data_IF_713652481393
#
_entry.id   IF_713652481393
#
_cell.length_a   1.000
_cell.length_b   1.000
_cell.length_c   1.000
_cell.angle_alpha   90.00
_cell.angle_beta   90.00
_cell.angle_gamma   90.00
#
_symmetry.space_group_name_H-M   'P 1'
#
loop_
_entity.id
_entity.type
_entity.pdbx_description
1 polymer ?
#
# COMPACT_ATOMS: atom_id res chain seq x y z
N UNK A 1 8.46 12.94 -13.66
CA UNK A 1 9.65 12.91 -12.92
C UNK A 1 9.63 13.74 -11.58
N UNK A 2 8.86 14.90 -11.91
CA UNK A 2 8.99 15.64 -10.56
C UNK A 2 7.55 15.08 -9.74
N UNK A 3 7.14 14.65 -10.12
CA UNK A 3 5.67 14.18 -9.80
C UNK A 3 6.00 13.19 -8.72
N UNK A 4 6.87 12.34 -9.15
CA UNK A 4 7.24 11.52 -8.69
C UNK A 4 7.83 11.37 -6.81
N UNK A 5 9.08 12.75 -7.45
CA UNK A 5 9.58 12.85 -6.23
C UNK A 5 8.54 14.00 -5.48
N UNK A 6 7.73 14.24 -5.63
CA UNK A 6 6.86 15.19 -4.70
C UNK A 6 5.81 14.26 -4.45
N UNK A 7 5.25 13.05 -5.12
CA UNK A 7 4.92 12.16 -4.08
C UNK A 7 5.59 11.43 -3.42
N UNK A 8 6.50 10.64 -3.52
CA UNK A 8 7.69 10.17 -2.74
C UNK A 8 8.03 10.98 -1.37
N UNK A 9 7.85 12.33 -1.38
CA UNK A 9 8.49 12.74 -0.25
C UNK A 9 7.24 12.91 0.63
N UNK A 10 5.57 13.54 0.02
CA UNK A 10 4.28 13.35 0.71
C UNK A 10 4.57 12.15 1.43
N UNK A 11 4.70 10.70 0.90
CA UNK A 11 4.66 9.94 1.50
C UNK A 11 4.97 9.19 2.99
N UNK A 12 6.46 9.80 2.50
CA UNK A 12 7.50 9.69 3.62
C UNK A 12 6.93 10.19 4.83
N UNK A 13 6.57 11.41 4.18
CA UNK A 13 6.34 12.99 5.63
C UNK A 13 4.96 12.20 6.19
N UNK A 14 4.06 11.54 5.43
CA UNK A 14 2.68 11.25 5.73
C UNK A 14 2.97 9.78 6.90
N UNK A 15 4.01 9.12 6.22
CA UNK A 15 3.85 7.48 6.67
C UNK A 15 4.92 7.73 7.85
N UNK A 16 5.74 8.36 8.17
CA UNK A 16 6.50 8.80 9.17
C UNK A 16 5.77 9.67 10.72
N UNK A 17 4.71 10.28 10.00
CA UNK A 17 3.88 11.12 10.75
C UNK A 17 2.98 10.34 11.71
N UNK A 18 2.34 9.36 11.06
CA UNK A 18 1.62 7.75 11.42
C UNK A 18 2.22 7.31 12.26
N UNK A 19 3.48 7.02 11.79
CA UNK A 19 4.38 6.11 13.03
C UNK A 19 4.46 6.77 14.54
N UNK A 20 4.64 8.17 14.19
CA UNK A 20 4.69 8.98 15.57
C UNK A 20 3.67 8.93 16.26
N UNK A 21 2.37 8.97 15.62
CA UNK A 21 1.21 9.09 16.40
C UNK A 21 0.71 8.19 17.01
N UNK A 22 1.45 6.62 16.45
CA UNK A 22 1.08 5.47 16.83
C UNK A 22 2.47 4.64 17.89
N UNK A 23 3.48 5.61 18.00
CA UNK A 23 4.58 5.48 18.59
C UNK A 23 4.25 4.14 20.61
N UNK A 24 3.25 4.77 20.66
CA UNK A 24 2.71 3.96 22.22
C UNK A 24 1.89 3.17 21.54
N UNK A 25 1.35 2.71 20.66
CA UNK A 25 0.43 1.49 20.32
C UNK A 25 0.97 0.08 21.25
N UNK A 26 -0.14 -0.79 21.19
CA UNK A 26 -0.09 -2.12 21.93
C UNK A 26 -0.70 -3.00 20.79
N UNK A 27 0.16 -3.34 19.68
CA UNK A 27 1.56 -3.88 19.74
C UNK A 27 2.10 -2.59 19.09
N UNK A 28 3.61 -2.83 18.89
CA UNK A 28 4.15 -1.43 18.14
C UNK A 28 4.70 -1.78 16.77
N UNK A 29 4.17 -1.04 16.09
CA UNK A 29 5.09 -1.40 14.75
C UNK A 29 6.58 -1.31 14.87
N UNK A 30 6.89 -2.52 14.36
CA UNK A 30 8.10 -2.94 14.32
C UNK A 30 9.30 -2.63 13.04
N UNK A 31 8.65 -1.76 11.75
CA UNK A 31 8.88 -1.50 10.76
C UNK A 31 7.93 -1.20 10.26
N UNK A 32 8.55 -0.24 9.03
CA UNK A 32 7.54 0.09 8.03
C UNK A 32 8.24 0.58 6.38
N UNK A 33 7.51 0.78 4.98
CA UNK A 33 8.13 0.66 3.92
C UNK A 33 7.46 0.81 3.16
N UNK A 34 7.78 1.67 2.26
CA UNK A 34 6.28 1.48 0.49
C UNK A 34 7.07 1.56 -0.38
N UNK A 35 6.47 0.86 -1.17
CA UNK A 35 7.12 1.13 -2.62
C UNK A 35 5.81 1.11 -3.36
N UNK A 36 6.13 1.45 -5.11
CA UNK A 36 4.98 1.18 -5.98
C UNK A 36 5.04 2.07 -7.20
N UNK A 37 5.66 2.13 -8.49
CA UNK A 37 4.99 3.05 -9.61
C UNK A 37 4.30 4.13 -9.58
N UNK A 38 4.44 4.72 -8.71
CA UNK A 38 3.81 6.22 -8.74
C UNK A 38 4.05 7.03 -9.40
N UNK A 39 5.09 6.97 -10.39
CA UNK A 39 5.42 7.25 -11.21
C UNK A 39 4.22 7.43 -12.68
N UNK A 40 3.80 6.29 -12.48
CA UNK A 40 2.89 6.36 -14.12
C UNK A 40 1.44 6.05 -13.38
N UNK A 41 1.06 5.96 -11.74
CA UNK A 41 0.10 6.09 -10.86
C UNK A 41 0.00 6.63 -9.76
N UNK A 42 -0.61 7.33 -9.05
CA UNK A 42 -0.32 7.94 -7.55
C UNK A 42 -1.26 6.73 -6.95
N UNK A 43 -1.76 5.89 -7.83
CA UNK A 43 -3.18 4.67 -7.09
C UNK A 43 -2.03 3.30 -7.30
N UNK A 44 -1.04 3.27 -7.57
CA UNK A 44 0.20 2.32 -7.69
C UNK A 44 1.34 1.91 -6.16
N UNK A 45 0.99 2.80 -5.26
CA UNK A 45 1.48 3.46 -4.15
C UNK A 45 1.11 1.99 -3.04
N UNK A 46 2.26 1.76 -2.24
CA UNK A 46 1.58 0.23 -1.25
C UNK A 46 2.36 1.30 -0.23
N UNK A 47 1.85 0.50 1.02
CA UNK A 47 2.70 1.14 1.88
C UNK A 47 2.42 -0.28 2.98
N UNK A 48 3.93 -1.09 3.52
CA UNK A 48 3.67 -1.91 4.48
C UNK A 48 3.87 -1.53 6.15
N UNK A 49 3.05 -1.90 7.15
CA UNK A 49 3.44 -1.79 8.57
C UNK A 49 3.61 -2.92 9.14
N UNK A 50 5.06 -3.30 9.71
CA UNK A 50 5.23 -5.05 10.07
C UNK A 50 5.31 -4.64 11.89
N UNK A 51 4.64 -5.72 12.48
CA UNK A 51 5.02 -6.38 13.69
C UNK A 51 5.61 -7.20 13.36
N UNK A 52 6.23 -7.78 15.02
CA UNK A 52 7.37 -8.56 15.43
C UNK A 52 6.82 -10.21 14.85
N UNK A 53 5.75 -10.35 15.49
CA UNK A 53 5.32 -11.90 15.35
C UNK A 53 3.61 -11.72 15.15
N UNK A 54 3.42 -12.99 14.56
CA UNK A 54 1.90 -12.94 13.79
C UNK A 54 1.39 -12.84 15.01
N UNK A 55 1.09 -13.55 16.56
CA UNK A 55 0.19 -13.03 17.73
C UNK A 55 0.16 -11.37 17.51
N UNK A 56 0.92 -10.66 17.50
CA UNK A 56 0.91 -9.34 17.34
C UNK A 56 0.33 -8.55 16.78
N UNK A 57 0.32 -9.22 15.14
CA UNK A 57 -0.59 -8.77 14.15
C UNK A 57 -1.91 -9.26 14.28
N UNK A 58 -2.37 -10.18 14.75
CA UNK A 58 -3.48 -11.00 15.48
C UNK A 58 -3.78 -9.83 16.63
N UNK A 59 -3.25 -9.57 17.25
CA UNK A 59 -3.81 -8.33 18.40
C UNK A 59 -3.79 -7.20 17.37
N UNK A 60 -2.97 -6.99 16.79
CA UNK A 60 -3.59 -5.51 15.93
C UNK A 60 -4.78 -5.61 14.75
N UNK A 61 -5.04 -6.63 14.94
CA UNK A 61 -6.17 -6.58 13.80
C UNK A 61 -7.34 -6.80 14.60
N UNK A 62 -7.52 -7.61 15.87
CA UNK A 62 -8.24 -7.93 16.91
C UNK A 62 -9.09 -6.32 17.49
N UNK A 63 -7.95 -5.49 18.10
CA UNK A 63 -8.28 -4.20 18.46
C UNK A 63 -8.50 -3.56 17.77
N UNK A 64 -8.49 -3.62 16.70
CA UNK A 64 -8.74 -2.06 15.71
C UNK A 64 -7.39 -1.35 15.48
N UNK A 65 -6.55 -1.65 15.63
CA UNK A 65 -4.88 -0.80 15.40
C UNK A 65 -4.96 -0.70 14.14
N UNK A 66 -5.10 -1.89 13.12
CA UNK A 66 -4.60 -1.97 11.79
C UNK A 66 -5.70 -1.07 10.85
N UNK A 67 -6.90 -1.09 11.59
CA UNK A 67 -7.91 -0.43 10.82
C UNK A 67 -7.57 1.21 10.93
N UNK A 68 -7.64 1.64 12.39
CA UNK A 68 -7.03 2.98 12.58
C UNK A 68 -5.58 3.27 11.76
N UNK A 69 -4.81 2.42 11.84
CA UNK A 69 -3.64 2.85 11.07
C UNK A 69 -3.72 3.04 9.56
N UNK A 70 -4.95 1.98 9.21
CA UNK A 70 -5.12 2.63 7.81
C UNK A 70 -5.62 3.73 7.43
N UNK A 71 -6.62 4.29 8.35
CA UNK A 71 -7.63 5.49 8.32
C UNK A 71 -6.29 6.82 8.21
N UNK A 72 -5.58 6.61 9.43
CA UNK A 72 -4.74 7.35 9.51
C UNK A 72 -3.59 7.66 8.81
N UNK A 73 -3.03 6.83 7.86
CA UNK A 73 -2.28 7.02 7.11
C UNK A 73 -2.89 7.72 5.89
N UNK A 74 -3.94 7.33 5.10
CA UNK A 74 -4.77 7.64 4.42
C UNK A 74 -4.74 9.11 4.47
N UNK A 75 -5.51 9.42 6.06
CA UNK A 75 -5.99 11.19 5.94
C UNK A 75 -4.57 11.56 6.33
N UNK A 76 -3.53 10.64 6.07
CA UNK A 76 -2.11 11.95 6.35
C UNK A 76 -1.80 12.17 5.05
N UNK A 77 -1.96 11.21 4.48
CA UNK A 77 -1.45 11.41 2.85
C UNK A 77 -2.23 12.42 1.91
N UNK A 78 -3.60 12.07 2.57
CA UNK A 78 -4.55 13.92 1.36
C UNK A 78 -4.02 14.92 2.39
N UNK A 79 -3.77 15.17 4.00
CA UNK A 79 -3.61 15.98 4.07
C UNK A 79 -2.16 16.75 3.75
N UNK A 80 -1.12 16.13 3.80
CA UNK A 80 0.05 15.99 3.04
C UNK A 80 -0.03 16.28 1.46
N UNK A 81 -0.77 16.41 0.78
CA UNK A 81 -1.23 16.71 -0.51
C UNK A 81 -1.17 15.49 -1.47
N UNK A 82 -1.44 14.37 -1.10
CA UNK A 82 -1.40 12.95 -2.08
C UNK A 82 -2.99 13.07 -3.10
N UNK A 83 -2.81 12.96 -3.99
CA UNK A 83 -4.18 12.84 -4.60
C UNK A 83 -5.22 11.96 -4.31
N UNK A 84 -6.67 12.53 -4.03
CA UNK A 84 -7.48 11.92 -3.31
C UNK A 84 -8.11 10.73 -4.37
N UNK A 85 -7.91 11.20 -5.54
CA UNK A 85 -8.17 10.31 -6.44
C UNK A 85 -7.73 8.47 -6.32
N UNK A 86 -6.34 8.60 -5.87
CA UNK A 86 -5.62 7.57 -5.66
C UNK A 86 -5.90 6.34 -4.60
N UNK A 87 -6.82 6.56 -3.96
CA UNK A 87 -7.97 5.74 -2.94
C UNK A 87 -9.20 5.37 -3.40
N UNK A 88 -9.54 5.74 -4.70
CA UNK A 88 -10.31 5.07 -5.19
C UNK A 88 -10.01 4.50 -6.43
N UNK A 89 -11.18 3.26 -7.12
CA UNK A 89 -11.05 2.82 -8.13
C UNK A 89 -10.70 3.97 -9.54
N UNK A 90 -9.73 3.02 -10.06
CA UNK A 90 -9.48 4.13 -11.26
C UNK A 90 -10.55 4.20 -12.12
N UNK A 91 -10.87 5.39 -12.82
CA UNK A 91 -11.78 5.64 -13.69
C UNK A 91 -11.64 4.87 -15.04
N UNK A 92 -12.76 4.80 -15.80
CA UNK A 92 -12.54 3.83 -16.80
C UNK A 92 -12.43 4.66 -18.10
N UNK A 93 -12.14 5.97 -17.91
CA UNK A 93 -11.78 6.96 -19.41
C UNK A 93 -10.44 6.46 -19.65
N UNK A 94 -10.41 5.86 -20.71
CA UNK A 94 -9.28 5.73 -21.52
C UNK A 94 -8.90 3.76 -21.85
N UNK A 95 -9.34 3.54 -20.86
CA UNK A 95 -8.97 2.07 -20.52
C UNK A 95 -9.62 1.13 -21.31
N UNK A 96 -10.99 1.41 -22.19
CA UNK A 96 -11.92 0.80 -22.88
C UNK A 96 -11.00 1.06 -24.95
N UNK A 97 -9.94 1.83 -24.30
CA UNK A 97 -9.31 2.26 -25.85
C UNK A 97 -8.47 1.26 -25.87
N UNK A 98 -7.94 0.78 -24.59
CA UNK A 98 -6.12 -0.20 -24.70
C UNK A 98 -7.23 -1.64 -25.72
N UNK A 99 -5.84 -1.77 -27.00
CA UNK A 99 -6.16 -3.20 -27.41
C UNK A 99 -5.17 -4.42 -27.44
N UNK A 100 -5.65 -5.06 -27.06
CA UNK A 100 -4.73 -6.38 -26.72
C UNK A 100 -4.66 -6.98 -27.95
N UNK A 101 -3.09 -7.71 -28.39
CA UNK A 101 -3.42 -7.73 -29.92
C UNK A 101 -3.26 -9.30 -29.50
N UNK A 102 -2.73 -9.88 -28.24
CA UNK A 102 -2.71 -11.02 -28.26
C UNK A 102 -3.60 -12.02 -26.54
N UNK A 103 -4.64 -11.93 -26.71
CA UNK A 103 -5.60 -12.15 -25.65
C UNK A 103 -6.57 -12.95 -25.74
N UNK A 104 -7.20 -13.77 -24.76
CA UNK A 104 -8.91 -13.84 -24.53
C UNK A 104 -9.87 -12.99 -23.82
N UNK A 105 -11.03 -13.24 -24.35
CA UNK A 105 -11.61 -12.52 -23.32
C UNK A 105 -11.68 -12.40 -21.99
N UNK A 106 -11.83 -13.45 -21.73
CA UNK A 106 -11.53 -13.34 -20.35
C UNK A 106 -10.02 -12.74 -19.80
N UNK A 107 -8.89 -12.85 -20.58
CA UNK A 107 -7.82 -12.64 -20.12
C UNK A 107 -7.62 -11.44 -20.08
N UNK A 108 -7.98 -10.64 -21.02
CA UNK A 108 -8.48 -9.35 -21.45
C UNK A 108 -9.60 -8.35 -20.08
N UNK A 109 -10.38 -8.92 -19.74
CA UNK A 109 -11.69 -8.78 -18.85
C UNK A 109 -10.63 -8.73 -17.58
N UNK A 110 -10.00 -9.64 -17.18
CA UNK A 110 -9.24 -9.82 -15.97
C UNK A 110 -8.24 -8.87 -15.54
N UNK A 111 -7.23 -8.60 -16.40
CA UNK A 111 -6.24 -7.17 -16.86
C UNK A 111 -7.36 -6.06 -16.52
N UNK A 112 -8.10 -5.89 -17.16
CA UNK A 112 -9.17 -4.42 -17.31
C UNK A 112 -9.86 -4.39 -15.93
N UNK A 113 -9.58 -5.20 -15.12
CA UNK A 113 -10.88 -5.56 -13.84
C UNK A 113 -9.40 -5.20 -12.70
N UNK A 114 -8.71 -5.65 -13.31
CA UNK A 114 -6.98 -5.57 -12.06
C UNK A 114 -6.63 -4.07 -11.90
N UNK A 115 -7.02 -3.49 -13.43
CA UNK A 115 -6.41 -1.87 -13.73
C UNK A 115 -7.53 -1.11 -13.05
N UNK A 116 -8.62 -1.42 -12.96
CA UNK A 116 -9.84 -0.48 -12.40
C UNK A 116 -9.81 -0.70 -11.25
N UNK A 117 -9.56 -1.84 -10.55
CA UNK A 117 -9.37 -1.83 -9.21
C UNK A 117 -8.49 -1.47 -8.17
N UNK A 118 -7.30 -1.09 -9.21
CA UNK A 118 -6.00 -0.39 -8.07
C UNK A 118 -5.94 0.68 -7.44
N UNK A 119 -5.78 0.53 -6.60
CA UNK A 119 -6.02 2.13 -5.54
C UNK A 119 -4.38 1.85 -4.46
N UNK A 120 -4.36 2.79 -3.28
CA UNK A 120 -3.03 2.83 -2.46
C UNK A 120 -3.14 1.50 -1.82
N UNK A 121 -2.64 0.83 -1.57
CA UNK A 121 -2.60 -0.10 -0.53
C UNK A 121 -1.93 -0.23 0.64
N UNK A 122 -2.66 -0.42 1.89
CA UNK A 122 -2.18 -0.38 3.00
C UNK A 122 -2.15 -1.63 3.75
N UNK A 123 -0.92 -2.17 3.82
CA UNK A 123 -0.59 -3.35 3.99
C UNK A 123 -0.08 -4.21 6.03
N UNK A 124 -0.50 -5.05 6.04
CA UNK A 124 0.15 -5.27 7.30
C UNK A 124 1.23 -6.72 7.44
N UNK A 125 1.73 -7.21 7.85
CA UNK A 125 2.79 -8.02 8.26
C UNK A 125 3.95 -8.22 9.21
N UNK A 126 4.48 -9.51 9.64
CA UNK A 126 5.32 -9.78 10.58
C UNK A 126 7.16 -10.02 9.90
N UNK A 127 8.09 -9.77 11.05
CA UNK A 127 9.22 -10.24 11.02
C UNK A 127 9.13 -11.98 10.92
N UNK A 128 8.51 -12.32 11.94
CA UNK A 128 8.12 -13.47 11.51
C UNK A 128 7.69 -14.53 10.71
N UNK A 129 6.86 -13.84 9.84
CA UNK A 129 6.09 -14.27 8.54
C UNK A 129 7.13 -14.14 7.30
N UNK A 130 8.13 -13.41 7.74
CA UNK A 130 8.91 -12.67 6.46
C UNK A 130 10.26 -13.97 6.76
N UNK A 131 10.78 -13.83 8.10
CA UNK A 131 11.60 -15.13 8.38
C UNK A 131 11.19 -16.52 8.05
N UNK A 132 9.66 -16.96 8.24
CA UNK A 132 9.35 -18.09 8.23
C UNK A 132 9.44 -18.75 6.32
N UNK A 133 8.77 -17.76 5.93
CA UNK A 133 8.60 -17.55 4.32
C UNK A 133 9.50 -17.49 3.37
N UNK A 134 10.85 -16.87 3.52
CA UNK A 134 11.94 -15.99 2.80
C UNK A 134 13.22 -16.05 3.73
N UNK A 135 13.31 -16.16 4.22
CA UNK A 135 14.58 -16.61 5.19
C UNK A 135 14.66 -15.41 5.78
N UNK A 136 13.99 -13.90 5.76
CA UNK A 136 14.03 -12.99 6.00
C UNK A 136 14.57 -11.93 5.10
N UNK A 137 14.27 -12.56 3.89
CA UNK A 137 14.86 -12.37 2.39
C UNK A 137 13.36 -10.81 2.31
N UNK A 138 13.35 -9.95 2.19
CA UNK A 138 12.34 -8.95 1.67
C UNK A 138 12.08 -9.03 0.75
N UNK A 139 13.60 -8.95 -0.57
CA UNK A 139 12.57 -9.04 -1.51
C UNK A 139 11.90 -10.08 -2.28
N UNK A 140 12.54 -11.38 -1.61
CA UNK A 140 12.08 -12.40 -1.97
C UNK A 140 10.50 -12.97 -1.25
N UNK A 141 9.97 -12.23 -0.02
CA UNK A 141 9.12 -12.12 0.38
C UNK A 141 7.85 -11.15 -0.63
N UNK A 142 8.54 -9.54 -0.79
CA UNK A 142 7.36 -9.19 -1.89
C UNK A 142 7.45 -8.98 -2.66
N UNK A 143 7.91 -10.31 -3.75
CA UNK A 143 7.95 -10.29 -5.49
C UNK A 143 6.49 -10.43 -5.70
#
# INVERSE_FOLDING_TARGET
>A
MFEKFRLDRITKKAVNKTVKEFQNSTPKISQHFFYGAIEYSPNNLVIWYLFKTNNELALAKENGLCTQLEQKTIQNLIDEGYPKEAFEKAKTHGIEKITFANGTQEQINNIMENLLNRKVMISFTTEQDIDEKANGDYRMYFQ
#
